data_IF_387985301534
#
_entry.id   IF_387985301534
#
_cell.length_a   1.000
_cell.length_b   1.000
_cell.length_c   1.000
_cell.angle_alpha   90.00
_cell.angle_beta   90.00
_cell.angle_gamma   90.00
#
_symmetry.space_group_name_H-M   'P 1'
#
loop_
_entity.id
_entity.type
_entity.pdbx_description
1 polymer ?
#
# COMPACT_ATOMS: atom_id res chain seq x y z
N UNK A 1 6.75 3.86 0.67
CA UNK A 1 6.05 2.47 0.18
C UNK A 1 6.66 2.13 -1.55
N UNK A 2 6.52 2.64 -2.35
CA UNK A 2 7.26 2.72 -3.82
C UNK A 2 8.38 2.53 -3.82
N UNK A 3 9.06 3.59 -3.01
CA UNK A 3 10.76 3.28 -2.89
C UNK A 3 11.41 2.69 -2.22
N UNK A 4 10.96 2.00 -0.71
CA UNK A 4 11.56 0.93 -0.07
C UNK A 4 10.64 -0.24 -0.79
N UNK A 5 10.29 -0.53 -1.54
CA UNK A 5 9.67 -1.90 -2.19
C UNK A 5 10.31 -2.25 -3.36
N UNK A 6 10.63 -0.90 -3.95
CA UNK A 6 12.07 -1.38 -5.15
C UNK A 6 13.51 -1.27 -4.53
N UNK A 7 14.02 -0.60 -3.20
CA UNK A 7 15.00 -0.86 -2.55
C UNK A 7 15.00 -2.61 -1.98
N UNK A 8 14.07 -2.66 -1.71
CA UNK A 8 13.66 -4.42 -1.37
C UNK A 8 14.27 -5.46 -1.80
N UNK A 9 13.57 -4.92 -3.56
CA UNK A 9 13.44 -5.97 -4.89
C UNK A 9 15.07 -6.08 -5.31
N UNK A 10 15.63 -4.68 -5.44
CA UNK A 10 17.05 -4.77 -5.67
C UNK A 10 18.06 -5.28 -4.70
N UNK A 11 17.71 -5.41 -3.24
CA UNK A 11 18.21 -5.73 -2.29
C UNK A 11 18.34 -7.49 -1.95
N UNK A 12 17.19 -8.19 -2.66
CA UNK A 12 16.90 -9.24 -3.03
C UNK A 12 17.44 -10.05 -4.13
N UNK A 13 18.13 -9.17 -4.93
CA UNK A 13 18.91 -9.80 -6.21
C UNK A 13 20.22 -10.00 -5.89
N UNK A 14 20.60 -9.33 -4.79
CA UNK A 14 22.55 -9.31 -4.76
C UNK A 14 22.43 -10.37 -3.45
N UNK A 15 23.90 -11.35 -4.13
CA UNK A 15 23.23 -12.47 -2.79
C UNK A 15 24.50 -12.12 -1.64
N UNK A 16 25.12 -11.91 -0.99
CA UNK A 16 25.43 -11.93 0.15
C UNK A 16 25.61 -11.06 1.29
N UNK A 17 25.73 -9.73 0.63
CA UNK A 17 26.51 -8.68 1.33
C UNK A 17 25.10 -7.84 1.77
N UNK A 18 24.21 -8.09 0.90
CA UNK A 18 22.95 -7.39 0.61
C UNK A 18 21.65 -7.94 1.68
N UNK A 19 21.97 -9.16 2.11
CA UNK A 19 21.36 -10.07 3.04
C UNK A 19 20.80 -9.39 3.96
N UNK A 20 21.52 -8.66 4.86
CA UNK A 20 21.34 -8.17 6.24
C UNK A 20 20.39 -6.89 5.89
N UNK A 21 20.87 -6.13 5.04
CA UNK A 21 20.18 -4.92 4.27
C UNK A 21 18.86 -5.27 3.79
N UNK A 22 18.54 -6.22 2.98
CA UNK A 22 17.18 -6.75 2.77
C UNK A 22 16.59 -7.35 4.02
N UNK A 23 17.18 -8.06 4.70
CA UNK A 23 16.07 -8.34 6.00
C UNK A 23 15.73 -7.04 6.94
N UNK A 24 16.40 -6.20 6.73
CA UNK A 24 16.02 -5.11 7.74
C UNK A 24 15.12 -4.18 6.60
N UNK A 25 14.72 -4.06 5.07
CA UNK A 25 14.00 -3.69 4.43
C UNK A 25 13.14 -4.10 4.61
N UNK A 26 12.81 -5.41 5.00
CA UNK A 26 11.80 -6.55 4.83
C UNK A 26 11.09 -5.76 6.51
N UNK A 27 11.49 -5.81 7.55
CA UNK A 27 11.23 -5.09 8.70
C UNK A 27 10.63 -3.84 8.82
N UNK A 28 11.36 -2.94 7.84
CA UNK A 28 10.75 -1.77 7.27
C UNK A 28 9.32 -2.00 6.61
N UNK A 29 9.92 -2.49 5.84
CA UNK A 29 8.46 -3.09 4.80
C UNK A 29 7.04 -3.33 5.79
N UNK A 30 7.25 -3.92 6.25
CA UNK A 30 6.45 -4.99 7.26
C UNK A 30 6.10 -3.96 8.47
N UNK A 31 6.78 -2.97 9.01
CA UNK A 31 5.95 -1.25 9.53
C UNK A 31 5.27 -0.78 9.10
N UNK A 32 5.67 -0.04 7.56
CA UNK A 32 4.85 0.64 6.87
C UNK A 32 3.63 0.12 6.62
N UNK A 33 4.03 -1.15 6.53
CA UNK A 33 2.12 -1.98 5.91
C UNK A 33 1.36 -1.85 6.80
N UNK A 34 2.17 -2.25 8.23
CA UNK A 34 0.95 -2.16 9.30
C UNK A 34 0.49 -0.44 9.81
N UNK A 35 1.54 0.39 9.92
CA UNK A 35 1.34 2.11 9.75
C UNK A 35 -0.06 2.62 8.62
N UNK A 36 0.01 2.12 7.45
CA UNK A 36 -0.68 2.46 6.14
C UNK A 36 -2.40 1.73 6.33
N UNK A 37 -2.18 0.58 7.60
CA UNK A 37 -3.29 0.63 8.03
C UNK A 37 -4.33 1.09 8.64
N UNK A 38 -3.24 2.23 9.83
CA UNK A 38 -3.78 3.20 10.44
C UNK A 38 -4.54 4.27 9.60
N UNK A 39 -5.31 4.74 10.28
CA UNK A 39 -6.43 6.18 9.86
C UNK A 39 -5.08 7.13 9.30
N UNK A 40 -4.15 7.06 10.31
CA UNK A 40 -3.10 9.05 10.11
C UNK A 40 -2.66 8.00 8.89
N UNK A 41 -1.94 7.16 9.04
CA UNK A 41 -0.93 6.24 7.77
C UNK A 41 -1.42 6.63 6.79
N UNK A 42 -2.91 6.08 6.49
CA UNK A 42 -3.68 6.16 5.26
C UNK A 42 -4.01 7.39 4.81
N UNK A 43 -3.91 8.70 5.69
CA UNK A 43 -4.18 9.72 5.14
C UNK A 43 -3.00 10.37 4.82
N UNK A 44 -2.03 10.23 5.56
CA UNK A 44 -0.52 10.48 5.08
C UNK A 44 0.02 9.96 3.66
N UNK A 45 -0.04 8.69 3.72
CA UNK A 45 -0.41 8.31 1.98
C UNK A 45 -0.52 8.92 1.29
N UNK A 46 -2.55 9.11 1.34
CA UNK A 46 -2.93 10.02 0.06
C UNK A 46 -2.57 11.29 0.53
N UNK A 47 -1.99 12.11 1.40
CA UNK A 47 -1.49 13.03 0.90
C UNK A 47 -0.58 13.09 0.10
N UNK A 48 0.66 12.35 0.46
CA UNK A 48 1.77 12.23 -0.36
C UNK A 48 1.58 11.68 -1.84
N UNK A 49 0.61 10.53 -2.00
CA UNK A 49 -0.04 10.40 -3.52
C UNK A 49 -0.57 11.91 -3.75
N UNK A 50 -1.45 12.62 -3.12
CA UNK A 50 -2.01 13.47 -4.12
C UNK A 50 -1.21 15.31 -3.83
N UNK A 51 0.06 15.27 -3.59
CA UNK A 51 1.15 16.31 -3.83
C UNK A 51 1.58 15.53 -5.24
N UNK A 52 2.23 14.52 -4.48
CA UNK A 52 2.37 14.03 -6.37
C UNK A 52 1.91 14.17 -7.74
N UNK A 53 0.71 13.79 -7.22
CA UNK A 53 -0.32 14.24 -8.72
C UNK A 53 -0.27 15.28 -8.89
N UNK A 54 -0.31 16.30 -7.42
CA UNK A 54 -0.74 17.67 -8.48
C UNK A 54 0.67 18.11 -8.86
N UNK A 55 1.99 18.10 -8.22
CA UNK A 55 3.35 18.16 -9.07
C UNK A 55 3.43 18.22 -10.24
N UNK A 56 2.74 16.68 -10.82
CA UNK A 56 3.00 16.25 -11.92
C UNK A 56 1.81 16.61 -12.74
N UNK A 57 0.64 17.58 -12.28
CA UNK A 57 -0.56 17.91 -13.31
C UNK A 57 -1.22 16.40 -13.56
N UNK A 58 -1.43 15.13 -12.87
CA UNK A 58 -2.18 14.09 -12.45
C UNK A 58 -3.28 14.41 -11.75
N UNK A 59 -4.88 14.30 -12.47
CA UNK A 59 -6.13 14.80 -12.15
C UNK A 59 -6.01 13.99 -10.60
N UNK A 60 -6.52 14.86 -9.27
CA UNK A 60 -6.75 14.18 -8.32
C UNK A 60 -8.14 13.80 -8.26
N UNK A 61 -8.56 12.33 -7.54
CA UNK A 61 -9.98 12.34 -7.39
C UNK A 61 -10.59 13.19 -6.32
N UNK A 62 -11.78 13.16 -6.14
CA UNK A 62 -12.87 14.04 -4.80
C UNK A 62 -12.63 12.85 -3.87
N UNK A 63 -12.13 13.09 -2.75
CA UNK A 63 -11.96 11.85 -1.65
C UNK A 63 -13.40 11.44 -0.75
N UNK A 64 -13.85 12.98 -1.40
CA UNK A 64 -15.40 12.60 -0.28
C UNK A 64 -16.64 12.58 -1.40
N UNK A 65 -16.01 12.68 -2.16
CA UNK A 65 -16.93 12.37 -3.70
C UNK A 65 -17.11 11.49 -3.99
N UNK A 66 -18.52 10.43 -4.36
CA UNK A 66 -19.10 9.21 -4.60
C UNK A 66 -18.05 8.22 -5.21
N UNK A 67 -17.94 7.33 -5.05
CA UNK A 67 -17.13 6.06 -5.51
C UNK A 67 -18.14 5.69 -7.01
N UNK A 68 -17.40 5.93 -8.43
CA UNK A 68 -18.42 5.13 -9.16
C UNK A 68 -17.15 4.30 -9.90
N UNK A 69 -17.05 2.71 -9.86
CA UNK A 69 -16.58 2.13 -10.41
C UNK A 69 -16.74 1.88 -11.93
N UNK A 70 -15.08 1.86 -12.49
CA UNK A 70 -15.33 1.65 -13.90
C UNK A 70 -16.09 0.95 -15.16
N UNK A 71 -15.88 -0.09 -14.45
CA UNK A 71 -16.97 -1.15 -14.72
C UNK A 71 -18.59 -0.95 -14.79
N UNK A 72 -19.55 -1.62 -15.91
CA UNK A 72 -21.01 -1.43 -15.93
C UNK A 72 -21.28 -1.28 -14.18
N UNK A 73 -22.13 -0.69 -13.12
CA UNK A 73 -22.77 -0.93 -12.23
C UNK A 73 -23.55 -1.87 -12.52
N UNK A 74 -22.86 -3.18 -11.42
CA UNK A 74 -24.26 -4.18 -11.08
C UNK A 74 -24.91 -3.38 -10.52
N UNK A 75 -26.26 -3.17 -10.61
CA UNK A 75 -27.16 -3.02 -10.32
C UNK A 75 -27.55 -2.74 -8.91
N UNK A 76 -26.73 -1.89 -7.65
CA UNK A 76 -27.27 -1.66 -6.33
C UNK A 76 -25.77 -1.72 -5.65
N UNK A 77 -24.71 -1.27 -6.64
CA UNK A 77 -23.25 -1.18 -5.96
C UNK A 77 -22.83 -0.04 -5.77
N UNK A 78 -23.69 1.04 -6.11
CA UNK A 78 -23.66 2.49 -6.09
C UNK A 78 -24.22 2.69 -4.23
N UNK A 79 -23.06 1.97 -3.47
CA UNK A 79 -23.74 2.01 -2.16
C UNK A 79 -23.68 3.92 -1.21
N UNK A 80 -23.51 4.53 -2.05
CA UNK A 80 -22.77 5.94 -1.03
C UNK A 80 -21.33 5.85 -0.57
N UNK A 81 -20.87 4.56 -0.76
CA UNK A 81 -19.09 5.19 -1.09
C UNK A 81 -18.71 5.91 -1.08
N UNK A 82 -17.60 6.82 -0.48
CA UNK A 82 -17.06 7.55 -0.70
C UNK A 82 -15.39 7.55 -1.42
N UNK A 83 -14.86 8.10 -2.34
CA UNK A 83 -13.29 7.48 -3.12
C UNK A 83 -12.43 6.85 -1.97
N UNK A 84 -12.96 7.91 -0.73
CA UNK A 84 -11.84 7.10 0.26
C UNK A 84 -12.29 5.98 0.80
N UNK A 85 -13.50 5.66 1.02
CA UNK A 85 -13.92 4.26 1.34
C UNK A 85 -13.47 3.30 0.97
N UNK A 86 -13.38 3.23 -0.80
CA UNK A 86 -13.08 2.79 -1.76
C UNK A 86 -11.81 2.15 -1.14
N UNK A 87 -10.46 3.37 -1.33
CA UNK A 87 -9.28 3.14 -1.50
C UNK A 87 -8.81 2.90 -0.16
N UNK A 88 -9.29 2.85 1.11
CA UNK A 88 -8.95 2.60 2.25
C UNK A 88 -9.26 1.01 2.45
N UNK A 89 -10.62 0.94 2.60
CA UNK A 89 -11.22 -0.57 3.51
C UNK A 89 -11.26 -1.21 2.36
N UNK A 90 -11.84 -1.02 0.81
CA UNK A 90 -11.70 -2.11 0.02
C UNK A 90 -10.61 -2.32 -1.16
N UNK A 91 -9.55 -1.71 -0.79
CA UNK A 91 -8.68 -2.04 -1.98
C UNK A 91 -7.45 -1.62 -1.42
N UNK A 92 -6.80 -0.63 -0.21
CA UNK A 92 -5.51 -0.92 0.39
C UNK A 92 -5.53 -2.10 1.92
N UNK A 93 -6.90 -2.33 2.73
CA UNK A 93 -6.43 -3.09 3.26
C UNK A 93 -6.20 -4.73 3.36
N UNK A 94 -7.23 -5.38 1.80
CA UNK A 94 -6.74 -6.17 0.95
C UNK A 94 -4.78 -6.48 0.68
N UNK A 95 -4.94 -5.75 -0.01
CA UNK A 95 -3.51 -5.22 -0.59
C UNK A 95 -2.56 -5.54 0.69
N UNK A 96 -2.32 -4.71 1.83
CA UNK A 96 -1.45 -4.73 2.80
C UNK A 96 -1.29 -6.25 3.52
N UNK A 97 -2.85 -6.83 3.69
CA UNK A 97 -3.28 -8.44 4.24
C UNK A 97 -2.23 -9.14 3.43
N UNK A 98 -2.70 -9.04 2.23
CA UNK A 98 -1.34 -10.08 1.45
C UNK A 98 -0.23 -10.06 1.33
N UNK A 99 0.36 -8.67 1.13
CA UNK A 99 1.44 -8.20 1.05
C UNK A 99 2.49 -8.70 3.06
N UNK A 100 1.53 -8.57 3.57
CA UNK A 100 1.88 -8.81 5.18
C UNK A 100 1.69 -10.37 5.07
N UNK A 101 0.56 -10.73 4.50
CA UNK A 101 1.38 -12.40 4.71
C UNK A 101 2.30 -12.96 3.71
N UNK A 102 3.05 -12.63 2.69
CA UNK A 102 3.79 -13.23 1.84
C UNK A 102 4.59 -12.66 2.44
N UNK A 103 4.74 -11.48 3.16
CA UNK A 103 6.28 -11.52 3.86
C UNK A 103 6.85 -11.81 5.04
N UNK A 104 5.08 -12.70 5.66
CA UNK A 104 5.66 -13.23 7.05
C UNK A 104 5.98 -14.89 6.32
N UNK A 105 5.03 -15.23 5.51
CA UNK A 105 5.41 -16.52 5.04
C UNK A 105 6.56 -17.11 4.77
N UNK A 106 7.67 -15.70 4.22
CA UNK A 106 8.72 -15.79 3.03
C UNK A 106 9.97 -15.56 4.07
N UNK A 107 9.19 -14.85 5.06
CA UNK A 107 10.56 -14.27 6.37
C UNK A 107 10.57 -14.38 7.36
N UNK A 108 9.41 -15.32 8.07
CA UNK A 108 9.58 -15.20 8.99
C UNK A 108 10.60 -15.87 9.97
N UNK A 109 10.99 -14.94 11.22
CA UNK A 109 11.97 -15.29 12.22
C UNK A 109 11.34 -17.00 12.80
N UNK A 110 11.15 -17.99 11.74
CA UNK A 110 11.79 -19.32 12.23
C UNK A 110 13.12 -19.74 13.02
N UNK A 111 13.28 -19.29 14.59
CA UNK A 111 14.33 -19.49 14.72
C UNK A 111 15.18 -20.66 14.78
N UNK A 112 16.03 -20.63 14.17
CA UNK A 112 17.55 -21.28 14.27
C UNK A 112 18.42 -20.81 14.83
#
# INVERSE_FOLDING_TARGET
IFEHTDELCRALQKQDEDIVHAIKLVGDTKYYLKALRTDAGCDDFITKVTSFCTKHNIKVVDMEGPYFPVSRPKKGLCNGATNYHHFKVDMFVDFIDRQTSELNGRFDEVNT
#
